data_IF_266183597604
#
_entry.id   IF_266183597604
#
_cell.length_a   1.000
_cell.length_b   1.000
_cell.length_c   1.000
_cell.angle_alpha   90.00
_cell.angle_beta   90.00
_cell.angle_gamma   90.00
#
_symmetry.space_group_name_H-M   'P 1'
#
loop_
_entity.id
_entity.type
_entity.pdbx_description
1 polymer ?
#
# COMPACT_ATOMS: atom_id res chain seq x y z
N UNK A 1 32.89 3.17 -5.52
CA UNK A 1 32.96 3.63 -4.25
C UNK A 1 32.56 2.53 -2.86
N UNK A 2 33.46 2.33 -2.07
CA UNK A 2 32.32 1.11 -0.81
C UNK A 2 31.25 2.07 -0.22
N UNK A 3 30.21 1.61 -0.24
CA UNK A 3 29.09 1.71 0.22
C UNK A 3 29.25 1.64 1.89
N UNK A 4 29.60 2.64 2.49
CA UNK A 4 30.28 1.91 3.69
C UNK A 4 28.78 1.92 5.19
N UNK A 5 28.86 1.24 5.38
CA UNK A 5 27.25 1.48 6.59
C UNK A 5 26.89 2.72 7.11
N UNK A 6 25.97 3.00 7.48
CA UNK A 6 25.70 3.92 8.41
C UNK A 6 26.15 3.90 9.97
N UNK A 7 26.65 4.96 10.76
CA UNK A 7 26.80 4.58 12.10
C UNK A 7 25.67 3.96 12.87
N UNK A 8 25.82 2.80 13.84
CA UNK A 8 25.07 2.24 14.89
C UNK A 8 23.90 3.76 15.10
N UNK A 9 24.86 4.45 15.99
CA UNK A 9 23.71 5.65 16.54
C UNK A 9 22.64 6.17 15.36
N UNK A 10 23.14 6.69 14.38
CA UNK A 10 22.06 6.97 12.85
C UNK A 10 21.34 5.89 13.17
N UNK A 11 21.53 4.56 13.03
CA UNK A 11 20.30 3.71 12.89
C UNK A 11 18.89 3.52 14.15
N UNK A 12 20.28 3.73 15.16
CA UNK A 12 19.14 4.01 16.12
C UNK A 12 18.01 4.75 16.65
N UNK A 13 18.96 6.12 16.13
CA UNK A 13 17.88 7.48 16.04
C UNK A 13 16.87 7.09 15.27
N UNK A 14 17.19 6.52 13.75
CA UNK A 14 15.82 6.47 12.90
C UNK A 14 15.02 6.04 13.45
N UNK A 15 15.65 4.48 13.80
CA UNK A 15 14.21 3.00 14.71
C UNK A 15 14.14 4.02 15.73
N UNK A 16 14.27 4.64 16.52
CA UNK A 16 13.90 5.33 17.68
C UNK A 16 13.02 6.78 17.32
N UNK A 17 12.87 7.38 16.42
CA UNK A 17 11.97 8.46 15.52
C UNK A 17 10.85 8.03 15.25
N UNK A 18 11.22 6.72 14.27
CA UNK A 18 10.13 5.81 13.60
C UNK A 18 8.92 4.84 14.98
N UNK A 19 10.01 4.31 15.92
CA UNK A 19 9.02 4.41 16.84
C UNK A 19 8.50 5.86 17.64
N UNK A 20 9.04 6.31 18.07
CA UNK A 20 8.73 7.46 18.86
C UNK A 20 7.01 8.12 18.06
N UNK A 21 7.26 7.95 16.44
CA UNK A 21 5.72 8.13 15.72
C UNK A 21 4.56 7.76 16.17
N UNK A 22 5.03 6.48 16.85
CA UNK A 22 3.90 5.20 17.29
C UNK A 22 2.73 6.21 18.40
N UNK A 23 3.21 6.13 19.34
CA UNK A 23 2.51 7.03 20.27
C UNK A 23 1.97 8.35 20.56
N UNK A 24 2.49 8.96 19.31
CA UNK A 24 2.33 9.95 18.64
C UNK A 24 1.39 10.07 17.69
N UNK A 25 0.63 8.89 16.68
CA UNK A 25 -0.06 8.93 16.10
C UNK A 25 -1.10 8.25 16.81
N UNK A 26 -0.93 7.26 17.61
CA UNK A 26 -2.07 6.94 18.60
C UNK A 26 -2.96 7.85 19.25
N UNK A 27 -2.14 8.98 20.09
CA UNK A 27 -2.58 10.09 21.05
C UNK A 27 -3.42 11.29 20.22
N UNK A 28 -2.37 11.49 19.02
CA UNK A 28 -3.06 12.77 18.10
C UNK A 28 -3.45 12.34 16.49
N UNK A 29 -3.34 11.41 16.47
CA UNK A 29 -3.71 10.81 15.13
C UNK A 29 -5.21 11.42 14.45
N UNK A 30 -5.73 11.30 15.18
CA UNK A 30 -7.76 11.69 15.08
C UNK A 30 -7.41 13.47 14.84
N UNK A 31 -6.86 13.69 15.53
CA UNK A 31 -6.69 15.30 14.73
C UNK A 31 -5.82 15.60 13.66
N UNK A 32 -4.39 15.36 13.44
CA UNK A 32 -3.61 15.42 12.86
C UNK A 32 -3.93 15.06 11.52
N UNK A 33 -4.21 13.62 11.49
CA UNK A 33 -4.12 13.32 9.62
C UNK A 33 -5.18 13.78 8.92
N UNK A 34 -6.17 14.62 9.30
CA UNK A 34 -6.28 15.41 8.03
C UNK A 34 -6.04 16.51 7.73
N UNK A 35 -5.25 16.87 8.51
CA UNK A 35 -4.24 17.76 7.98
C UNK A 35 -2.47 17.68 7.45
N UNK A 36 -2.57 16.30 7.24
CA UNK A 36 -1.29 16.18 6.68
C UNK A 36 -1.15 16.29 5.46
N UNK A 37 -2.39 16.09 4.44
CA UNK A 37 -2.17 16.36 2.40
C UNK A 37 -2.43 17.80 3.04
N UNK A 38 -2.86 19.01 3.16
CA UNK A 38 -3.41 20.34 2.94
C UNK A 38 -2.01 21.28 3.58
N UNK A 39 -1.56 20.30 5.08
CA UNK A 39 -0.04 20.89 5.55
C UNK A 39 0.85 20.69 4.65
N UNK A 40 1.26 19.35 3.92
CA UNK A 40 2.13 18.90 2.96
C UNK A 40 2.28 20.20 1.71
N UNK A 41 0.64 19.90 0.76
CA UNK A 41 0.60 21.54 0.17
C UNK A 41 1.22 21.94 0.08
N UNK A 42 0.52 23.09 1.45
CA UNK A 42 1.29 24.28 1.73
C UNK A 42 2.56 24.75 1.74
N UNK A 43 2.98 23.27 2.41
CA UNK A 43 4.27 23.80 2.62
C UNK A 43 5.63 23.11 1.50
N UNK A 44 4.96 22.87 0.53
CA UNK A 44 5.56 23.16 -0.32
C UNK A 44 5.80 24.01 -1.76
N UNK A 45 4.34 24.57 -1.21
CA UNK A 45 3.85 26.03 -1.99
C UNK A 45 4.51 27.31 -1.54
N UNK A 46 4.50 27.41 0.02
CA UNK A 46 5.78 28.27 1.08
C UNK A 46 7.04 27.70 0.64
N UNK A 47 7.55 27.24 0.75
CA UNK A 47 8.90 26.54 0.06
C UNK A 47 9.61 26.96 -1.45
N UNK A 48 8.45 26.51 -2.37
CA UNK A 48 8.73 27.39 -3.82
C UNK A 48 8.67 28.87 -3.20
N UNK A 49 8.04 29.80 -2.54
CA UNK A 49 7.89 31.18 -2.81
C UNK A 49 8.99 31.23 -1.84
N UNK A 50 9.66 31.19 -0.78
CA UNK A 50 10.56 31.38 0.08
C UNK A 50 11.50 31.63 -0.96
N UNK A 51 11.57 30.04 -1.52
CA UNK A 51 13.09 29.97 -2.24
C UNK A 51 12.49 30.68 -3.97
N UNK A 52 12.24 31.72 -4.03
CA UNK A 52 11.55 32.30 -5.01
C UNK A 52 11.17 31.97 -6.90
N UNK A 53 11.01 30.28 -6.43
CA UNK A 53 10.74 30.14 -7.64
C UNK A 53 9.45 30.13 -8.29
N UNK A 54 9.03 30.29 -9.42
CA UNK A 54 8.06 30.68 -10.51
C UNK A 54 6.94 29.17 -10.16
N UNK A 55 6.52 29.20 -9.05
CA UNK A 55 5.61 27.45 -8.83
C UNK A 55 4.54 27.43 -10.19
N UNK A 56 3.89 28.20 -10.30
CA UNK A 56 3.01 27.70 -11.45
C UNK A 56 3.51 27.66 -12.98
N UNK A 57 5.21 27.56 -13.17
CA UNK A 57 5.77 27.44 -14.55
C UNK A 57 6.11 26.10 -13.71
N UNK A 58 6.77 25.36 -12.80
CA UNK A 58 7.39 24.20 -12.41
C UNK A 58 6.12 23.55 -12.46
N UNK A 59 5.08 23.55 -11.91
CA UNK A 59 4.42 22.70 -11.63
C UNK A 59 3.16 22.14 -12.98
N UNK A 60 3.08 23.19 -13.90
CA UNK A 60 2.63 23.09 -15.55
C UNK A 60 3.66 22.21 -16.15
N UNK A 61 5.16 22.60 -16.04
CA UNK A 61 6.29 21.61 -16.62
C UNK A 61 5.87 19.92 -15.69
N UNK A 62 6.07 20.18 -14.72
CA UNK A 62 5.63 18.65 -13.54
C UNK A 62 4.67 17.98 -14.50
N UNK A 63 3.40 18.61 -14.75
CA UNK A 63 2.31 18.25 -14.79
C UNK A 63 2.64 17.65 -16.60
N UNK A 64 3.20 18.16 -17.59
CA UNK A 64 3.60 17.94 -18.85
C UNK A 64 4.29 16.45 -18.76
N UNK A 65 5.20 16.44 -17.64
CA UNK A 65 5.79 15.47 -17.44
C UNK A 65 5.53 14.02 -16.78
N UNK A 66 4.38 14.46 -15.70
CA UNK A 66 3.59 13.38 -15.35
C UNK A 66 2.68 13.04 -16.29
N UNK A 67 1.72 13.25 -17.19
CA UNK A 67 1.38 12.65 -18.53
C UNK A 67 1.84 12.02 -19.62
N UNK A 68 2.84 11.83 -20.01
CA UNK A 68 4.05 11.50 -20.79
C UNK A 68 4.36 10.28 -20.11
N UNK A 69 4.39 10.07 -18.64
CA UNK A 69 4.79 8.81 -17.87
C UNK A 69 3.51 8.06 -17.62
N UNK A 70 2.32 9.04 -16.94
CA UNK A 70 1.55 8.19 -17.33
C UNK A 70 0.92 7.41 -18.36
N UNK A 71 1.14 7.93 -20.05
CA UNK A 71 0.57 7.19 -21.25
C UNK A 71 1.68 6.05 -21.24
N UNK A 72 3.30 6.29 -20.48
CA UNK A 72 3.63 4.92 -20.85
C UNK A 72 3.10 4.22 -19.92
N UNK A 73 2.49 4.22 -19.06
CA UNK A 73 1.91 3.12 -17.79
C UNK A 73 0.61 2.86 -17.99
N UNK A 74 -0.35 3.52 -18.99
CA UNK A 74 -1.42 2.84 -19.13
C UNK A 74 -1.53 1.74 -19.64
N UNK A 75 -1.09 1.19 -20.78
CA UNK A 75 -0.89 -0.04 -21.18
C UNK A 75 -0.75 -0.99 -19.76
N UNK A 76 0.14 -1.24 -19.05
CA UNK A 76 0.82 -2.35 -17.98
C UNK A 76 -0.85 -1.92 -17.19
N UNK A 77 -1.23 -1.04 -16.39
CA UNK A 77 -2.08 -1.07 -15.72
C UNK A 77 -3.69 -1.58 -16.38
N UNK A 78 -3.97 -1.42 -17.42
CA UNK A 78 -5.05 -2.48 -18.07
C UNK A 78 -5.07 -3.56 -18.50
N UNK A 79 -3.42 -3.94 -18.19
CA UNK A 79 -3.55 -5.43 -18.68
C UNK A 79 -3.65 -6.19 -17.32
N UNK A 80 -2.92 -5.35 -16.27
CA UNK A 80 -3.11 -5.94 -14.40
C UNK A 80 -4.79 -5.80 -14.07
N UNK A 81 -4.73 -4.78 -14.75
CA UNK A 81 -6.93 -4.26 -13.88
C UNK A 81 -7.93 -5.39 -14.73
N UNK A 82 -7.34 -5.79 -16.01
CA UNK A 82 -8.27 -6.69 -17.04
C UNK A 82 -8.20 -8.23 -16.44
N UNK A 83 -6.86 -8.23 -16.25
CA UNK A 83 -6.58 -10.10 -15.81
C UNK A 83 -7.22 -9.84 -14.06
N UNK A 84 -7.18 -8.92 -13.54
CA UNK A 84 -8.04 -9.23 -11.70
C UNK A 84 -9.13 -8.87 -12.07
N UNK A 85 -10.09 -8.31 -12.86
CA UNK A 85 -11.25 -8.62 -13.35
C UNK A 85 -11.91 -9.86 -13.69
N UNK A 86 -11.15 -10.49 -14.89
CA UNK A 86 -11.41 -11.76 -15.53
C UNK A 86 -11.16 -12.72 -13.84
N UNK A 87 -10.10 -12.54 -13.11
CA UNK A 87 -9.75 -13.47 -12.28
C UNK A 87 -11.12 -13.61 -11.16
N UNK A 88 -11.72 -12.46 -11.19
CA UNK A 88 -12.67 -12.36 -9.90
C UNK A 88 -14.26 -12.68 -10.53
N UNK A 89 -14.10 -12.45 -11.78
CA UNK A 89 -15.09 -12.98 -12.58
C UNK A 89 -15.37 -14.70 -13.17
N UNK A 90 -14.09 -14.84 -13.11
CA UNK A 90 -13.84 -16.59 -13.22
C UNK A 90 -14.88 -17.03 -12.16
N UNK A 91 -15.14 -16.88 -10.79
CA UNK A 91 -15.26 -17.62 -9.70
C UNK A 91 -13.53 -18.50 -8.84
N UNK A 92 -12.59 -18.19 -9.64
CA UNK A 92 -11.27 -19.42 -9.57
C UNK A 92 -10.80 -17.91 -8.21
N UNK A 93 -11.65 -16.77 -7.66
CA UNK A 93 -11.05 -16.39 -6.33
C UNK A 93 -12.04 -16.96 -4.90
N UNK A 94 -13.07 -17.50 -5.01
CA UNK A 94 -14.36 -18.33 -4.41
C UNK A 94 -13.58 -19.83 -4.27
N UNK A 95 -12.80 -20.49 -5.35
CA UNK A 95 -12.47 -21.44 -5.24
C UNK A 95 -11.01 -21.64 -4.10
N UNK A 96 -10.32 -20.86 -4.93
CA UNK A 96 -9.04 -20.22 -3.43
C UNK A 96 -8.98 -20.03 -2.11
N UNK A 97 -10.19 -19.40 -1.85
CA UNK A 97 -10.94 -19.12 -0.47
C UNK A 97 -11.49 -20.15 -0.11
N UNK A 98 -11.85 -21.04 -0.90
CA UNK A 98 -13.28 -22.57 -0.16
C UNK A 98 -11.54 -23.14 -0.01
N UNK A 99 -10.48 -23.46 -0.62
CA UNK A 99 -9.36 -24.45 -0.34
C UNK A 99 -8.69 -23.67 0.70
N UNK A 100 -7.95 -22.48 0.45
CA UNK A 100 -6.94 -21.79 1.70
C UNK A 100 -7.61 -21.17 2.77
N UNK A 101 -8.87 -21.25 2.52
CA UNK A 101 -9.31 -20.20 3.61
C UNK A 101 -9.41 -21.61 5.14
N UNK A 102 -10.03 -22.46 5.32
CA UNK A 102 -9.54 -23.58 6.38
C UNK A 102 -8.27 -23.27 6.90
N UNK A 103 -7.04 -23.29 6.08
CA UNK A 103 -6.02 -23.34 6.41
C UNK A 103 -5.16 -21.61 7.25
N UNK A 104 -6.03 -20.59 6.30
CA UNK A 104 -5.46 -19.44 6.70
C UNK A 104 -5.99 -18.84 7.91
N UNK A 105 -7.74 -19.54 8.20
CA UNK A 105 -8.27 -19.07 9.55
C UNK A 105 -7.39 -19.50 10.50
N UNK A 106 -6.61 -20.63 10.80
CA UNK A 106 -5.52 -20.95 11.86
C UNK A 106 -4.74 -20.40 11.85
N UNK A 107 -4.39 -19.40 11.38
CA UNK A 107 -3.41 -18.57 11.29
C UNK A 107 -3.59 -17.05 11.69
N UNK A 108 -4.97 -17.12 12.11
CA UNK A 108 -5.87 -15.18 12.12
C UNK A 108 -6.41 -14.76 10.61
N UNK A 109 -5.67 -15.39 9.52
CA UNK A 109 -6.50 -14.95 8.30
C UNK A 109 -7.95 -15.39 7.89
N UNK A 110 -8.81 -14.87 8.15
CA UNK A 110 -10.26 -15.34 8.02
C UNK A 110 -10.66 -15.39 6.17
N UNK A 111 -11.28 -16.31 6.43
CA UNK A 111 -11.51 -16.65 4.53
C UNK A 111 -12.25 -15.32 3.99
N UNK A 112 -13.01 -14.62 4.58
CA UNK A 112 -13.50 -13.16 4.28
C UNK A 112 -12.51 -11.97 3.87
N UNK A 113 -11.15 -12.04 4.73
CA UNK A 113 -10.35 -11.36 4.71
C UNK A 113 -9.37 -12.01 3.26
N UNK A 114 -9.32 -13.20 2.77
CA UNK A 114 -8.40 -13.88 2.28
C UNK A 114 -8.39 -12.83 0.75
N UNK A 115 -9.69 -12.76 -0.13
CA UNK A 115 -9.82 -12.31 -1.40
C UNK A 115 -8.73 -10.96 -1.26
N UNK A 116 -8.96 -9.98 0.00
CA UNK A 116 -8.12 -9.00 0.23
C UNK A 116 -7.03 -8.86 -0.09
N UNK A 117 -5.90 -10.22 1.22
CA UNK A 117 -5.04 -10.38 0.82
C UNK A 117 -4.43 -10.69 -0.56
N UNK A 118 -4.64 -11.74 -1.18
CA UNK A 118 -5.07 -12.14 -2.51
C UNK A 118 -4.86 -11.04 -3.36
N UNK A 119 -5.38 -10.00 -3.45
CA UNK A 119 -5.91 -8.99 -4.56
C UNK A 119 -4.32 -8.20 -4.14
N UNK A 120 -4.57 -7.49 -3.01
CA UNK A 120 -3.71 -6.05 -2.87
C UNK A 120 -2.14 -6.33 -2.97
N UNK A 121 -1.32 -7.38 -3.48
CA UNK A 121 -0.32 -7.39 -4.29
C UNK A 121 -0.80 -6.80 -6.10
N UNK A 122 -1.89 -7.32 -6.75
CA UNK A 122 -2.73 -7.20 -7.51
C UNK A 122 -2.81 -5.73 -7.95
N UNK A 123 -3.76 -5.33 -7.26
CA UNK A 123 -4.41 -3.83 -7.47
C UNK A 123 -5.10 -3.37 -5.92
N UNK A 124 -4.26 -2.51 -5.64
CA UNK A 124 -5.10 -1.46 -4.65
C UNK A 124 -6.22 -1.00 -4.65
N UNK A 125 -6.93 -0.70 -6.45
CA UNK A 125 -8.17 -0.28 -6.10
C UNK A 125 -9.14 -1.65 -5.66
N UNK A 126 -9.03 -2.93 -6.48
CA UNK A 126 -9.23 -3.72 -6.41
C UNK A 126 -9.73 -4.51 -4.60
N UNK A 127 -8.44 -4.21 -4.05
CA UNK A 127 -8.38 -4.53 -2.60
C UNK A 127 -9.67 -3.53 -1.49
N UNK A 128 -9.07 -2.27 -1.92
CA UNK A 128 -10.00 -1.42 -1.14
C UNK A 128 -11.57 -1.50 -2.07
N UNK A 129 -11.92 -1.48 -2.83
CA UNK A 129 -12.95 -2.51 -3.10
C UNK A 129 -13.94 -3.13 -1.96
N UNK A 130 -12.85 -4.14 -1.80
CA UNK A 130 -13.25 -5.68 -0.67
C UNK A 130 -13.47 -5.03 0.33
N UNK A 131 -12.70 -4.39 0.72
CA UNK A 131 -12.46 -3.29 2.32
C UNK A 131 -13.85 -2.89 2.73
N UNK A 132 -14.09 -2.21 1.45
CA UNK A 132 -15.27 -1.25 0.95
C UNK A 132 -16.26 -2.01 1.55
N UNK A 133 -16.75 -3.17 0.62
CA UNK A 133 -17.67 -4.16 0.62
C UNK A 133 -17.58 -4.84 2.33
N UNK A 134 -16.76 -4.73 3.13
CA UNK A 134 -16.25 -5.71 4.35
C UNK A 134 -17.13 -4.44 5.25
N UNK A 135 -16.93 -3.59 5.33
CA UNK A 135 -16.50 -2.34 6.09
C UNK A 135 -17.90 -2.46 6.40
N UNK A 136 -18.93 -1.98 4.94
CA UNK A 136 -20.23 -1.50 4.99
C UNK A 136 -21.28 -2.38 4.80
N UNK A 137 -20.68 -4.07 5.19
CA UNK A 137 -21.20 -5.07 5.33
C UNK A 137 -22.11 -5.13 7.01
N UNK A 138 -23.19 -5.08 7.07
CA UNK A 138 -24.05 -5.33 8.52
C UNK A 138 -23.76 -6.42 9.48
N UNK A 139 -22.91 -7.28 8.94
CA UNK A 139 -22.72 -8.45 9.93
C UNK A 139 -21.08 -8.15 10.03
N UNK A 140 -20.01 -7.74 9.53
CA UNK A 140 -18.50 -7.75 9.45
C UNK A 140 -18.14 -6.12 10.37
N UNK A 141 -18.68 -5.19 9.81
CA UNK A 141 -18.52 -3.62 10.38
C UNK A 141 -17.38 -3.09 10.21
N UNK A 142 -16.86 -1.75 10.48
CA UNK A 142 -15.75 -1.48 10.37
C UNK A 142 -15.28 -1.84 12.10
N UNK A 143 -15.71 -2.52 13.06
CA UNK A 143 -15.33 -2.28 14.40
C UNK A 143 -15.16 -3.90 14.62
N UNK A 144 -15.14 -5.26 13.79
CA UNK A 144 -14.78 -6.20 13.96
C UNK A 144 -13.54 -6.75 13.67
N UNK A 145 -12.99 -7.46 14.09
CA UNK A 145 -11.89 -8.51 13.91
C UNK A 145 -11.07 -8.22 12.19
N UNK A 146 -12.35 -8.54 11.44
CA UNK A 146 -12.15 -8.71 9.96
C UNK A 146 -11.85 -7.39 9.48
N UNK A 147 -12.80 -6.46 9.60
CA UNK A 147 -12.87 -4.75 9.62
C UNK A 147 -11.15 -4.28 10.11
N UNK A 148 -11.21 -4.38 11.58
CA UNK A 148 -9.46 -3.78 11.16
C UNK A 148 -8.59 -4.89 10.80
N UNK A 149 -8.86 -6.06 10.55
CA UNK A 149 -7.34 -6.20 9.45
C UNK A 149 -7.77 -6.31 8.60
N UNK A 150 -8.90 -6.10 7.49
CA UNK A 150 -8.41 -5.35 5.81
C UNK A 150 -8.24 -4.02 6.06
N UNK A 151 -8.52 -3.22 7.28
CA UNK A 151 -7.49 -1.75 7.54
C UNK A 151 -6.50 -2.16 7.59
N UNK A 152 -5.76 -2.59 8.52
CA UNK A 152 -4.86 -3.11 8.89
C UNK A 152 -4.11 -3.13 7.36
N UNK A 153 -3.94 -4.27 6.69
CA UNK A 153 -3.73 -4.58 5.28
C UNK A 153 -3.72 -3.61 4.47
N UNK A 154 -4.66 -2.98 4.19
CA UNK A 154 -4.57 -1.89 2.80
C UNK A 154 -3.47 -0.90 3.27
N UNK A 155 -3.52 -0.87 4.84
CA UNK A 155 -1.90 0.13 5.38
C UNK A 155 -0.53 -0.30 5.06
N UNK A 156 -0.88 -1.44 5.45
CA UNK A 156 0.76 -2.46 5.85
C UNK A 156 1.50 -2.82 4.37
N UNK A 157 0.70 -3.25 3.48
CA UNK A 157 1.34 -3.70 2.08
C UNK A 157 0.69 -3.26 0.68
N UNK A 158 1.62 -3.31 0.16
CA UNK A 158 1.55 -2.61 -0.95
C UNK A 158 1.49 -3.66 -2.89
N UNK A 159 0.92 -2.38 -3.44
CA UNK A 159 0.42 -3.05 -4.82
C UNK A 159 1.72 -3.83 -5.33
N UNK A 160 2.41 -4.84 -5.36
CA UNK A 160 3.46 -5.09 -5.34
C UNK A 160 3.77 -5.30 -7.00
N UNK A 161 2.99 -6.35 -7.77
CA UNK A 161 2.76 -6.07 -9.76
C UNK A 161 2.63 -4.96 -10.06
N UNK A 162 1.65 -3.81 -9.59
CA UNK A 162 1.33 -2.39 -9.85
C UNK A 162 2.65 -1.63 -9.74
N UNK A 163 2.99 -1.68 -8.54
CA UNK A 163 4.49 -0.63 -7.95
C UNK A 163 5.58 -1.00 -9.43
N UNK A 164 5.80 -2.39 -9.12
CA UNK A 164 6.53 -2.69 -10.44
C UNK A 164 6.70 -2.47 -11.71
N UNK A 165 5.30 -2.57 -12.32
CA UNK A 165 4.72 -2.12 -13.51
C UNK A 165 5.09 -0.40 -13.87
N UNK A 166 4.03 0.20 -12.71
CA UNK A 166 4.59 1.46 -12.64
C UNK A 166 5.87 2.13 -12.90
N UNK A 167 6.65 1.53 -11.95
CA UNK A 167 8.26 2.03 -11.34
C UNK A 167 9.26 1.82 -12.86
N UNK A 168 8.89 0.68 -13.05
CA UNK A 168 10.12 -0.42 -14.25
C UNK A 168 9.41 -0.09 -15.31
N UNK A 169 8.00 0.38 -15.51
CA UNK A 169 7.64 0.61 -16.46
C UNK A 169 8.26 2.02 -17.09
N UNK A 170 8.12 2.93 -16.25
CA UNK A 170 8.77 4.74 -16.42
C UNK A 170 10.33 4.65 -17.02
N UNK A 171 10.87 3.91 -16.63
CA UNK A 171 12.05 3.49 -16.73
C UNK A 171 12.73 2.54 -18.01
N UNK A 172 11.75 1.72 -18.30
CA UNK A 172 11.70 0.53 -19.13
C UNK A 172 13.13 -0.47 -18.70
N UNK A 173 12.80 -1.00 -17.46
CA UNK A 173 13.33 -1.85 -16.84
C UNK A 173 12.89 -3.54 -17.25
N UNK A 174 13.70 -3.86 -17.53
CA UNK A 174 12.68 -5.52 -18.09
C UNK A 174 13.30 -6.50 -16.82
N UNK A 175 14.41 -6.96 -16.04
CA UNK A 175 14.88 -7.63 -15.65
C UNK A 175 14.06 -7.33 -14.06
N UNK A 176 13.27 -8.30 -13.84
CA UNK A 176 12.19 -7.93 -12.58
C UNK A 176 12.65 -9.20 -11.21
N UNK A 177 13.12 -10.24 -11.47
CA UNK A 177 13.29 -11.49 -10.76
C UNK A 177 13.09 -11.41 -9.39
N UNK A 178 14.69 -10.23 -9.11
CA UNK A 178 15.03 -10.41 -7.71
C UNK A 178 14.11 -9.12 -6.72
N UNK A 179 13.36 -8.08 -7.19
CA UNK A 179 12.74 -7.33 -7.25
C UNK A 179 10.88 -7.78 -6.85
N UNK A 180 10.89 -8.51 -7.44
CA UNK A 180 9.41 -9.72 -7.52
C UNK A 180 9.49 -10.28 -6.10
N UNK A 181 10.62 -10.84 -5.88
CA UNK A 181 10.54 -12.19 -5.07
C UNK A 181 10.88 -11.15 -3.69
N UNK A 182 11.84 -10.00 -3.58
CA UNK A 182 12.09 -9.06 -2.40
C UNK A 182 10.19 -8.40 -2.09
N UNK A 183 9.33 -8.08 -2.92
CA UNK A 183 8.58 -7.23 -2.93
C UNK A 183 7.08 -8.22 -2.19
N UNK A 184 7.23 -9.41 -2.93
CA UNK A 184 6.53 -10.59 -2.44
C UNK A 184 6.53 -11.00 -0.76
N UNK A 185 7.62 -11.02 -0.65
CA UNK A 185 8.28 -11.48 0.68
C UNK A 185 8.24 -10.43 1.70
N UNK A 186 8.11 -9.18 1.45
CA UNK A 186 7.35 -7.91 2.02
C UNK A 186 6.17 -7.86 2.39
N UNK A 187 5.31 -8.05 1.16
CA UNK A 187 3.75 -7.87 1.62
C UNK A 187 3.40 -9.19 2.32
N UNK A 188 3.54 -10.64 2.49
CA UNK A 188 3.87 -11.77 3.02
C UNK A 188 3.84 -11.10 4.29
N UNK A 189 4.85 -11.17 4.60
CA UNK A 189 5.31 -9.66 5.81
C UNK A 189 4.66 -9.20 6.87
N UNK A 190 4.07 -8.13 5.59
CA UNK A 190 3.39 -7.18 6.10
C UNK A 190 1.85 -7.90 6.67
N UNK A 191 1.42 -8.94 5.73
CA UNK A 191 0.28 -9.72 5.94
C UNK A 191 0.23 -10.41 7.47
N UNK A 192 1.61 -11.29 7.94
CA UNK A 192 1.56 -12.08 8.77
C UNK A 192 1.53 -10.47 10.09
N UNK A 193 2.68 -9.58 9.86
CA UNK A 193 2.56 -9.08 10.84
C UNK A 193 1.40 -8.27 11.34
N UNK A 194 -0.06 -7.59 10.27
CA UNK A 194 -1.31 -7.26 10.31
C UNK A 194 -2.36 -8.42 11.50
N UNK A 195 -1.88 -9.61 10.56
CA UNK A 195 -2.85 -10.93 11.64
C UNK A 195 -2.12 -10.75 12.87
N UNK A 196 -0.62 -10.67 13.04
CA UNK A 196 -0.26 -10.65 14.23
C UNK A 196 -1.05 -9.67 15.04
N UNK A 197 -0.66 -8.55 14.66
CA UNK A 197 -1.07 -6.86 15.62
C UNK A 197 -2.64 -7.67 16.12
N UNK A 198 -3.06 -7.62 15.01
CA UNK A 198 -4.71 -7.47 15.11
C UNK A 198 -5.05 -8.65 16.26
N UNK A 199 -4.57 -9.78 16.08
CA UNK A 199 -4.74 -10.90 16.80
C UNK A 199 -4.36 -10.93 18.40
N UNK A 200 -3.34 -9.60 18.34
CA UNK A 200 -3.35 -9.38 19.76
C UNK A 200 -3.72 -8.19 20.34
N UNK A 201 -4.40 -7.26 19.23
CA UNK A 201 -5.13 -5.94 20.21
C UNK A 201 -6.55 -6.10 19.78
N UNK A 202 -6.93 -6.98 19.65
CA UNK A 202 -8.21 -7.16 19.71
C UNK A 202 -9.08 -8.69 19.35
#
# INVERSE_FOLDING_TARGET
EEIKAYPIWVTILAIGGVVGFIPLAVFWGKGLSPWVIPGLMFGFLLFGFLRKVRIYEVFVEGAKEGFNVAVRIIPYLVAILVSVGMLRASGAMDLMVDFLGPLSSKIGLPAEALPMALLRPLSGSGAYGILASLINDPTIGPDSYVGYLVSTLQGSTETTFYVIAVYFGAVQVRRIRHTLAAALTADLAGIMGAVAACSYLF
#
